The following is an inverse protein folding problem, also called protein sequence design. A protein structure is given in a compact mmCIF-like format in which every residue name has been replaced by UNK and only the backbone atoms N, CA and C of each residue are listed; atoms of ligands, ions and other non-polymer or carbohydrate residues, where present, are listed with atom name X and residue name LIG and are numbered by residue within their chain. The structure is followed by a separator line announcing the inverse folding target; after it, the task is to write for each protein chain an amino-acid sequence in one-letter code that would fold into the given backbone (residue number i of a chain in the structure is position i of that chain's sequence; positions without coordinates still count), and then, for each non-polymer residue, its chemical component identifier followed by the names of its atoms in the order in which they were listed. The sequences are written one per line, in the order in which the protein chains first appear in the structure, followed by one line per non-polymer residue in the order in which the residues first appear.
data_IF_586627912434
#
_entry.id   IF_586627912434
#
_cell.length_a   1.000
_cell.length_b   1.000
_cell.length_c   1.000
_cell.angle_alpha   90.00
_cell.angle_beta   90.00
_cell.angle_gamma   90.00
#
_symmetry.space_group_name_H-M   'P 1'
#
loop_
_entity.id
_entity.type
_entity.pdbx_description
1 polymer ?
#
# COMPACT_ATOMS: atom_id res chain seq x y z
N UNK A 1 -22.45 -19.00 -2.30
CA UNK A 1 -22.10 -18.27 -0.76
C UNK A 1 -22.79 -17.05 -0.41
N UNK A 2 -23.17 -16.38 0.00
CA UNK A 2 -23.73 -14.85 0.48
C UNK A 2 -22.96 -14.35 1.30
N UNK A 3 -21.66 -13.93 0.92
CA UNK A 3 -21.01 -13.37 1.68
C UNK A 3 -21.53 -12.02 2.61
N UNK A 4 -22.25 -12.39 3.85
CA UNK A 4 -23.02 -11.52 4.56
C UNK A 4 -21.86 -9.85 5.17
N UNK A 5 -21.80 -9.02 3.82
CA UNK A 5 -21.16 -7.73 4.24
C UNK A 5 -21.76 -7.61 5.62
N UNK A 6 -20.63 -7.58 6.92
CA UNK A 6 -21.21 -7.00 8.01
C UNK A 6 -21.39 -5.21 7.73
N UNK A 7 -20.70 -4.45 6.69
CA UNK A 7 -20.65 -3.33 6.57
C UNK A 7 -21.63 -2.84 5.68
N UNK A 8 -22.48 -2.22 6.19
CA UNK A 8 -24.20 -1.46 5.52
C UNK A 8 -23.65 -0.44 4.50
N UNK A 9 -22.24 0.36 4.45
CA UNK A 9 -21.84 1.63 4.08
C UNK A 9 -21.84 1.20 2.58
N UNK A 10 -22.58 2.42 1.45
CA UNK A 10 -22.40 1.88 0.14
C UNK A 10 -20.74 1.39 -0.34
N UNK A 11 -20.73 0.58 -1.34
CA UNK A 11 -19.16 0.35 -1.85
C UNK A 11 -18.88 1.50 -2.36
N UNK A 12 -19.25 2.26 -3.29
CA UNK A 12 -18.88 3.75 -3.73
C UNK A 12 -19.71 5.00 -2.77
N UNK A 13 -18.84 5.38 -2.25
CA UNK A 13 -18.89 6.73 -1.00
C UNK A 13 -19.89 7.65 -2.12
N UNK A 14 -20.60 8.71 -0.91
CA UNK A 14 -21.13 9.75 -2.12
C UNK A 14 -20.31 10.89 -2.48
N UNK A 15 -21.11 11.13 -3.81
CA UNK A 15 -20.13 12.09 -4.63
C UNK A 15 -18.86 11.20 -5.48
N UNK A 16 -19.10 10.29 -5.44
CA UNK A 16 -17.85 9.54 -6.18
C UNK A 16 -18.36 9.12 -7.42
N UNK A 17 -17.61 9.15 -8.47
CA UNK A 17 -17.82 8.38 -10.11
C UNK A 17 -17.39 7.25 -10.37
N UNK A 18 -18.08 6.26 -10.72
CA UNK A 18 -16.99 4.85 -10.94
C UNK A 18 -16.73 5.07 -12.55
N UNK A 19 -15.42 5.12 -12.71
CA UNK A 19 -14.48 5.11 -13.96
C UNK A 19 -14.00 3.72 -14.26
N UNK A 20 -13.60 3.34 -15.17
CA UNK A 20 -12.99 2.27 -15.60
C UNK A 20 -11.21 2.65 -16.21
N UNK A 21 -10.94 4.15 -16.06
CA UNK A 21 -9.59 4.57 -16.74
C UNK A 21 -8.89 5.07 -14.83
N UNK A 22 -7.58 5.08 -15.14
CA UNK A 22 -6.66 5.06 -13.86
C UNK A 22 -5.99 6.87 -14.07
N UNK A 23 -6.98 7.43 -13.83
CA UNK A 23 -5.95 8.72 -13.60
C UNK A 23 -4.57 8.91 -12.98
N UNK A 24 -3.49 9.63 -14.11
CA UNK A 24 -2.66 9.71 -13.52
C UNK A 24 -2.18 10.54 -12.80
N UNK A 25 -2.17 10.37 -11.26
CA UNK A 25 -2.10 11.60 -10.55
C UNK A 25 -0.72 11.60 -9.75
N UNK A 26 0.05 12.83 -10.00
CA UNK A 26 1.28 12.94 -9.67
C UNK A 26 1.49 14.05 -8.17
N UNK A 27 2.43 14.26 -7.69
CA UNK A 27 2.39 15.14 -6.63
C UNK A 27 4.05 15.66 -6.85
N UNK A 28 4.45 16.50 -8.11
CA UNK A 28 5.29 17.13 -8.37
C UNK A 28 5.77 16.13 -9.58
N UNK A 29 7.43 16.10 -10.03
CA UNK A 29 8.27 15.27 -10.75
C UNK A 29 8.04 13.98 -10.22
N UNK A 30 7.96 12.93 -10.97
CA UNK A 30 7.67 11.98 -10.24
C UNK A 30 9.35 11.37 -10.20
N UNK A 31 9.91 10.56 -9.06
CA UNK A 31 11.73 9.78 -9.64
C UNK A 31 11.14 8.84 -11.01
N UNK A 32 12.38 8.15 -11.13
CA UNK A 32 12.87 7.56 -12.51
C UNK A 32 13.58 6.67 -11.66
N UNK A 33 13.26 6.19 -10.41
CA UNK A 33 14.48 5.19 -10.29
C UNK A 33 14.11 3.60 -11.16
N UNK A 34 15.36 2.85 -11.38
CA UNK A 34 15.42 1.71 -11.94
C UNK A 34 15.39 0.80 -10.75
N UNK A 35 14.47 -0.73 -11.22
CA UNK A 35 14.74 -1.81 -10.53
C UNK A 35 16.09 -2.15 -9.93
N UNK A 36 17.58 -1.96 -10.67
CA UNK A 36 18.46 -2.07 -10.02
C UNK A 36 18.80 -1.24 -8.98
N UNK A 37 18.05 -0.16 -8.70
CA UNK A 37 18.86 1.31 -7.74
C UNK A 37 17.70 1.28 -7.08
N UNK A 38 16.67 0.42 -6.77
CA UNK A 38 14.96 0.51 -6.12
C UNK A 38 15.57 -0.12 -5.05
N UNK A 39 15.07 0.60 -3.64
CA UNK A 39 14.90 -0.04 -2.32
C UNK A 39 13.35 0.88 -1.50
N UNK A 40 13.56 -0.51 -0.48
CA UNK A 40 12.33 -0.22 0.66
C UNK A 40 13.01 -0.32 2.28
N UNK A 41 13.28 0.89 2.49
CA UNK A 41 13.77 0.69 4.02
C UNK A 41 12.78 0.93 4.64
N UNK A 42 13.05 0.28 5.72
CA UNK A 42 11.83 -0.30 7.25
C UNK A 42 12.55 0.29 8.07
N UNK A 43 12.66 1.31 8.69
CA UNK A 43 13.19 1.78 10.10
C UNK A 43 13.08 2.62 10.60
N UNK A 44 13.50 3.24 11.76
CA UNK A 44 12.88 4.32 12.94
C UNK A 44 12.61 3.23 14.20
N UNK A 45 11.34 3.04 14.64
CA UNK A 45 11.34 1.94 15.81
C UNK A 45 10.84 1.12 15.55
N UNK A 46 11.61 0.39 15.34
CA UNK A 46 11.74 -1.14 14.73
C UNK A 46 12.94 -1.67 15.62
N UNK A 47 12.76 -3.15 16.07
CA UNK A 47 13.55 -4.13 16.47
C UNK A 47 14.42 -4.26 15.67
N UNK A 48 14.13 -4.57 14.48
CA UNK A 48 15.02 -5.10 13.05
C UNK A 48 14.93 -4.22 11.99
N UNK A 49 15.63 -2.73 12.23
CA UNK A 49 15.43 -1.79 10.56
C UNK A 49 15.88 -2.75 9.61
N UNK A 50 15.45 -2.84 8.28
CA UNK A 50 16.07 -3.58 6.97
C UNK A 50 15.96 -2.15 5.65
N UNK A 51 16.88 -2.54 4.98
CA UNK A 51 16.51 -2.18 3.64
C UNK A 51 16.89 -3.27 2.45
N UNK A 52 15.67 -3.75 1.91
CA UNK A 52 15.30 -4.63 0.92
C UNK A 52 15.40 -3.67 -0.31
N UNK A 53 16.16 -4.67 -1.14
CA UNK A 53 16.62 -4.30 -2.60
C UNK A 53 15.35 -5.14 -3.47
N UNK A 54 15.56 -4.97 -4.52
CA UNK A 54 14.34 -5.72 -5.63
C UNK A 54 14.18 -7.01 -5.15
N UNK A 55 15.07 -7.85 -5.93
CA UNK A 55 15.36 -8.85 -5.32
C UNK A 55 14.91 -10.01 -4.15
N UNK A 56 15.37 -9.03 -2.81
CA UNK A 56 14.90 -9.36 -2.06
C UNK A 56 13.75 -8.97 -1.25
N UNK A 57 12.77 -8.00 -1.54
CA UNK A 57 11.70 -7.64 -1.50
C UNK A 57 10.80 -8.80 -2.49
N UNK A 58 10.91 -9.36 -3.79
CA UNK A 58 10.54 -10.06 -4.71
C UNK A 58 10.40 -12.09 -3.70
N UNK A 59 10.78 -11.89 -3.50
CA UNK A 59 11.75 -13.00 -1.82
C UNK A 59 10.75 -13.45 -1.12
N UNK A 60 9.99 -12.15 -0.81
CA UNK A 60 9.35 -12.21 0.47
C UNK A 60 8.17 -13.16 -0.16
N UNK A 61 6.86 -13.69 1.04
CA UNK A 61 5.59 -13.93 0.35
C UNK A 61 4.88 -13.23 -0.60
N UNK A 62 4.73 -13.49 -1.85
CA UNK A 62 3.70 -12.50 -2.67
C UNK A 62 1.94 -12.92 -2.60
N UNK A 63 1.76 -12.02 -2.78
CA UNK A 63 0.08 -12.36 -2.34
C UNK A 63 -0.76 -11.46 -3.44
N UNK A 64 -2.01 -12.38 -4.03
CA UNK A 64 -2.97 -11.17 -5.02
C UNK A 64 -3.79 -10.41 -3.91
N UNK A 65 -4.26 -9.08 -4.18
CA UNK A 65 -5.05 -8.17 -4.10
C UNK A 65 -5.83 -7.30 -4.68
N UNK A 66 -7.12 -7.83 -4.30
CA UNK A 66 -8.18 -7.04 -5.07
C UNK A 66 -9.04 -5.72 -4.04
N UNK A 67 -9.06 -4.71 -4.78
CA UNK A 67 -9.13 -3.59 -3.84
C UNK A 67 -10.11 -2.71 -4.65
N UNK A 68 -10.65 -1.74 -4.01
CA UNK A 68 -11.54 -0.77 -4.30
C UNK A 68 -10.74 0.63 -4.54
N UNK A 69 -10.71 1.76 -5.09
CA UNK A 69 -9.67 3.02 -5.24
C UNK A 69 -10.62 3.88 -5.05
N UNK A 70 -10.66 5.01 -4.29
CA UNK A 70 -11.17 5.65 -3.87
C UNK A 70 -10.82 7.14 -4.16
N UNK A 71 -10.18 8.17 -4.88
CA UNK A 71 -9.51 9.36 -5.15
C UNK A 71 -10.45 10.49 -4.46
N UNK A 72 -9.22 11.98 -3.52
CA UNK A 72 -10.13 12.65 -3.57
C UNK A 72 -10.64 13.38 -4.54
N UNK A 73 -10.10 13.29 -6.06
CA UNK A 73 -10.77 13.73 -6.95
C UNK A 73 -12.07 13.07 -7.28
N UNK A 74 -12.69 12.93 -7.11
CA UNK A 74 -13.74 12.09 -6.84
C UNK A 74 -14.08 10.98 -7.93
N UNK A 75 -13.43 10.53 -8.15
CA UNK A 75 -13.75 9.15 -8.81
C UNK A 75 -13.37 7.93 -8.53
N UNK A 76 -14.05 6.72 -8.08
CA UNK A 76 -13.44 5.17 -8.00
C UNK A 76 -13.63 4.56 -8.74
N UNK A 77 -12.35 3.89 -8.99
CA UNK A 77 -12.06 2.40 -9.33
C UNK A 77 -12.30 1.16 -8.71
N UNK A 78 -13.35 0.10 -9.23
CA UNK A 78 -13.54 -0.73 -8.54
C UNK A 78 -12.80 -1.61 -8.86
N UNK A 79 -12.62 -3.25 -7.88
CA UNK A 79 -11.62 -4.37 -8.13
C UNK A 79 -10.26 -4.07 -9.06
N UNK A 80 -9.87 -3.36 -8.49
CA UNK A 80 -8.38 -3.47 -8.88
C UNK A 80 -7.58 -4.31 -8.47
N UNK A 81 -6.72 -4.91 -9.75
CA UNK A 81 -5.90 -5.99 -8.77
C UNK A 81 -4.73 -5.57 -9.23
N UNK A 82 -3.89 -6.19 -7.72
CA UNK A 82 -2.29 -5.76 -7.37
C UNK A 82 -1.58 -7.24 -6.70
N UNK A 83 -0.33 -6.79 -7.00
CA UNK A 83 -0.01 -8.66 -6.56
C UNK A 83 1.45 -7.67 -5.71
N UNK A 84 1.90 -7.91 -5.12
CA UNK A 84 2.67 -7.66 -3.49
C UNK A 84 2.86 -8.13 -2.40
N UNK A 85 3.26 -6.92 -1.48
CA UNK A 85 3.36 -8.02 -0.08
C UNK A 85 2.76 -7.37 1.08
N UNK A 86 2.08 -8.53 1.45
CA UNK A 86 1.37 -7.41 2.73
C UNK A 86 2.62 -6.67 3.51
N UNK A 87 1.70 -5.63 4.62
CA UNK A 87 2.23 -4.78 5.46
C UNK A 87 2.52 -5.73 7.13
N UNK A 88 1.66 -7.09 6.96
CA UNK A 88 1.70 -7.47 7.64
C UNK A 88 2.97 -8.40 7.65
N UNK A 89 3.05 -8.85 6.59
CA UNK A 89 4.83 -9.30 6.44
C UNK A 89 5.82 -8.52 6.48
N UNK A 90 5.83 -7.48 6.43
CA UNK A 90 6.68 -6.62 6.79
C UNK A 90 6.90 -5.81 8.04
N UNK A 91 5.98 -5.72 8.91
CA UNK A 91 5.51 -5.85 10.31
C UNK A 91 6.42 -7.15 11.12
N UNK A 92 5.99 -8.52 10.72
CA UNK A 92 6.61 -9.46 11.49
C UNK A 92 8.35 -9.35 10.93
N UNK A 93 8.76 -9.04 9.80
CA UNK A 93 9.96 -9.06 9.85
C UNK A 93 10.81 -7.91 10.66
N UNK A 94 10.45 -6.79 10.87
CA UNK A 94 10.86 -5.66 11.45
C UNK A 94 10.64 -5.52 12.76
N UNK A 95 9.55 -5.88 13.18
CA UNK A 95 8.86 -5.82 14.56
C UNK A 95 9.22 -4.44 15.09
N UNK A 96 7.81 -3.82 14.86
CA UNK A 96 7.45 -2.46 15.50
C UNK A 96 7.32 -2.56 16.68
N UNK A 97 8.39 -1.45 17.59
CA UNK A 97 8.57 -1.56 19.08
C UNK A 97 7.59 -0.96 19.48
N UNK A 98 7.36 -1.65 21.06
CA UNK A 98 5.81 -0.81 21.77
C UNK A 98 5.74 0.26 22.01
N UNK A 99 4.19 0.88 21.97
CA UNK A 99 4.33 2.15 21.82
C UNK A 99 4.23 3.22 20.28
N UNK A 100 4.78 2.54 19.67
CA UNK A 100 5.46 2.99 18.05
C UNK A 100 3.70 2.89 17.25
N UNK A 101 2.87 4.06 17.34
CA UNK A 101 1.43 4.10 16.68
C UNK A 101 0.88 4.58 15.46
N UNK A 102 2.46 5.21 14.93
CA UNK A 102 1.96 6.10 13.71
C UNK A 102 3.17 5.32 12.49
N UNK A 103 2.85 5.80 11.47
CA UNK A 103 3.99 5.33 10.24
C UNK A 103 4.07 6.65 9.42
N UNK A 104 4.99 6.88 8.81
CA UNK A 104 5.53 7.97 7.90
C UNK A 104 5.77 6.96 6.66
N UNK A 105 4.97 6.71 5.56
CA UNK A 105 5.81 6.54 4.26
C UNK A 105 6.39 7.82 3.36
N UNK A 106 7.20 7.31 2.01
CA UNK A 106 7.69 7.93 2.09
C UNK A 106 8.26 7.59 0.44
N UNK A 107 7.91 8.59 -0.18
CA UNK A 107 8.20 8.40 -2.02
C UNK A 107 9.51 9.05 -2.07
N UNK A 108 10.40 8.30 -3.38
CA UNK A 108 11.33 8.71 -3.28
C UNK A 108 11.40 10.42 -3.82
N UNK A 109 10.19 11.26 -4.35
CA UNK A 109 9.97 12.46 -4.61
C UNK A 109 9.93 13.33 -3.70
N UNK A 110 10.66 12.60 -1.99
CA UNK A 110 10.23 13.08 -0.75
C UNK A 110 8.55 13.59 -0.30
N UNK A 111 7.57 12.80 -1.18
CA UNK A 111 6.31 13.07 -0.65
C UNK A 111 6.11 11.76 0.45
N UNK A 112 5.62 12.51 1.35
CA UNK A 112 4.57 11.43 2.27
C UNK A 112 4.04 11.21 2.99
N UNK A 113 3.14 10.36 3.45
CA UNK A 113 2.15 10.38 4.23
C UNK A 113 2.20 9.70 5.65
N UNK A 114 1.10 10.15 6.75
CA UNK A 114 1.43 9.36 7.72
C UNK A 114 0.12 8.47 7.75
N UNK A 115 0.35 7.74 8.23
CA UNK A 115 -0.32 6.48 8.83
C UNK A 115 -0.47 5.31 10.03
N UNK A 116 -1.79 5.95 10.59
CA UNK A 116 -1.66 4.35 11.82
C UNK A 116 -1.11 3.40 11.47
N UNK A 117 -0.10 3.01 12.50
CA UNK A 117 -0.06 1.78 12.19
C UNK A 117 -0.72 0.19 12.46
N UNK A 118 -1.47 0.81 13.62
CA UNK A 118 -2.93 -0.24 13.61
C UNK A 118 -3.68 -0.64 12.00
N UNK A 119 -3.46 0.61 11.47
CA UNK A 119 -4.21 0.31 9.64
C UNK A 119 -3.83 -0.32 8.66
N UNK A 120 -2.34 -0.04 9.00
CA UNK A 120 -1.10 -0.86 8.09
C UNK A 120 -1.10 -1.99 8.69
N UNK A 121 -0.90 -2.68 9.95
CA UNK A 121 -0.48 -4.32 9.99
C UNK A 121 -1.97 -5.08 9.82
N UNK A 122 -2.21 -4.66 8.55
CA UNK A 122 -3.81 -5.91 8.30
C UNK A 122 -3.22 -6.56 7.18
N UNK A 123 -4.21 -7.47 6.93
CA UNK A 123 -4.15 -8.37 5.76
C UNK A 123 -4.65 -8.03 4.86
N UNK A 124 -5.06 -6.37 4.63
CA UNK A 124 -5.54 -5.15 3.46
C UNK A 124 -4.43 -4.50 3.08
N UNK A 125 -3.40 -4.14 3.89
CA UNK A 125 -2.67 -3.09 3.52
C UNK A 125 -1.36 -3.68 2.79
N UNK A 126 -0.86 -3.46 1.43
CA UNK A 126 -0.09 -3.73 0.91
C UNK A 126 0.95 -3.26 0.11
N UNK A 127 2.41 -3.46 -0.46
CA UNK A 127 2.87 -2.64 -1.12
C UNK A 127 2.81 -3.49 -2.14
N UNK A 128 2.49 -2.88 -3.50
CA UNK A 128 2.20 -3.99 -4.99
C UNK A 128 3.19 -3.21 -5.56
N UNK A 129 3.59 -4.45 -6.43
CA UNK A 129 4.56 -4.44 -7.52
C UNK A 129 4.28 -4.77 -8.86
N UNK A 130 2.97 -5.24 -9.04
CA UNK A 130 2.54 -5.35 -10.00
C UNK A 130 1.15 -4.86 -10.27
N UNK A 131 0.47 -4.14 -11.19
CA UNK A 131 -0.81 -3.72 -11.88
C UNK A 131 -1.67 -4.44 -12.45
N UNK A 132 -2.71 -5.24 -12.04
CA UNK A 132 -3.75 -5.71 -13.78
C UNK A 132 -3.22 -6.98 -14.65
N UNK A 133 -1.92 -7.59 -13.69
CA UNK A 133 -0.83 -8.68 -14.14
C UNK A 133 0.08 -8.19 -15.06
#
# INVERSE_FOLDING_TARGET
MTETRLDSRPRVPPNQVVTQKFPVMTAGTPATAGIEEWTLALDGDVENPVTLEWAAFNALPQQDFTADIHCVTRWSKLDTRWRGVSLQVLADLVRPKTGSDYVQARADGNYTANLRLRDLVSDKAFVATEFDG
#
